data_IF_457993285768
#
_entry.id   IF_457993285768
#
_cell.length_a   1.000
_cell.length_b   1.000
_cell.length_c   1.000
_cell.angle_alpha   90.00
_cell.angle_beta   90.00
_cell.angle_gamma   90.00
#
_symmetry.space_group_name_H-M   'P 1'
#
loop_
_entity.id
_entity.type
_entity.pdbx_description
1 polymer ?
#
# COMPACT_ATOMS: atom_id res chain seq x y z
N UNK A 1 -30.35 -27.12 10.24
CA UNK A 1 -29.89 -26.19 10.96
C UNK A 1 -28.46 -25.93 10.99
N UNK A 2 -28.00 -24.52 11.07
CA UNK A 2 -26.59 -24.07 11.13
C UNK A 2 -25.78 -23.33 9.89
N UNK A 3 -26.06 -21.94 9.45
CA UNK A 3 -24.94 -21.23 9.07
C UNK A 3 -23.81 -21.61 9.06
N UNK A 4 -23.03 -20.95 8.06
CA UNK A 4 -21.47 -20.17 7.48
C UNK A 4 -21.20 -20.28 5.71
N UNK A 5 -20.90 -19.12 5.57
CA UNK A 5 -20.06 -17.60 6.22
C UNK A 5 -20.75 -16.82 4.85
N UNK A 6 -20.96 -16.17 5.04
CA UNK A 6 -21.30 -14.90 3.81
C UNK A 6 -20.36 -14.00 4.65
N UNK A 7 -18.95 -14.05 3.97
CA UNK A 7 -17.85 -13.31 4.65
C UNK A 7 -18.25 -12.02 4.20
N UNK A 8 -18.94 -10.92 4.67
CA UNK A 8 -19.12 -9.49 4.84
C UNK A 8 -17.92 -8.99 3.52
N UNK A 9 -18.86 -8.12 2.38
CA UNK A 9 -17.85 -7.55 1.91
C UNK A 9 -16.68 -6.85 2.07
N UNK A 10 -16.60 -6.08 3.13
CA UNK A 10 -15.87 -5.70 4.08
C UNK A 10 -14.87 -6.36 4.60
N UNK A 11 -15.22 -7.78 4.87
CA UNK A 11 -13.84 -8.83 5.09
C UNK A 11 -12.84 -9.23 4.06
N UNK A 12 -13.33 -9.59 2.98
CA UNK A 12 -12.65 -10.11 1.68
C UNK A 12 -12.18 -8.93 1.37
N UNK A 13 -12.47 -7.58 1.54
CA UNK A 13 -11.86 -6.42 0.84
C UNK A 13 -10.55 -6.39 1.71
N UNK A 14 -10.55 -6.33 2.83
CA UNK A 14 -9.35 -6.24 4.07
C UNK A 14 -8.44 -7.61 4.08
N UNK A 15 -8.93 -8.71 3.22
CA UNK A 15 -7.81 -10.13 3.13
C UNK A 15 -7.55 -9.80 1.82
N UNK A 16 -7.66 -9.42 0.75
CA UNK A 16 -7.55 -9.29 -0.53
C UNK A 16 -6.54 -7.38 -0.57
N UNK A 17 -6.70 -6.91 0.15
CA UNK A 17 -5.12 -5.99 0.64
C UNK A 17 -4.17 -6.48 1.45
N UNK A 18 -4.52 -7.10 2.22
CA UNK A 18 -3.76 -8.26 2.80
C UNK A 18 -2.79 -8.97 2.07
N UNK A 19 -3.33 -9.80 1.48
CA UNK A 19 -2.56 -10.71 0.37
C UNK A 19 -1.61 -9.36 -0.83
N UNK A 20 -2.41 -8.47 -1.42
CA UNK A 20 -1.81 -7.74 -2.24
C UNK A 20 -0.50 -6.66 -1.49
N UNK A 21 -0.50 -6.46 -0.79
CA UNK A 21 0.28 -5.79 0.50
C UNK A 21 1.54 -7.16 0.80
N UNK A 22 0.98 -8.05 0.97
CA UNK A 22 2.37 -9.31 0.91
C UNK A 22 3.02 -9.72 -0.50
N UNK A 23 2.29 -9.82 -1.36
CA UNK A 23 3.38 -9.80 -2.79
C UNK A 23 4.08 -8.74 -3.29
N UNK A 24 3.87 -7.38 -2.65
CA UNK A 24 4.65 -6.44 -2.96
C UNK A 24 6.02 -6.23 -1.78
N UNK A 25 5.69 -6.93 -0.93
CA UNK A 25 6.71 -7.00 0.29
C UNK A 25 7.56 -7.90 -0.43
N UNK A 26 7.20 -8.91 -0.81
CA UNK A 26 7.87 -10.27 -1.75
C UNK A 26 8.75 -10.13 -2.72
N UNK A 27 8.07 -8.84 -3.63
CA UNK A 27 9.00 -8.41 -4.56
C UNK A 27 9.69 -7.21 -3.97
N UNK A 28 9.64 -6.56 -3.35
CA UNK A 28 10.79 -5.66 -2.48
C UNK A 28 12.16 -6.55 -2.15
N UNK A 29 11.75 -7.17 -1.09
CA UNK A 29 12.80 -8.61 -0.83
C UNK A 29 13.63 -8.83 -2.35
N UNK A 30 13.25 -9.54 -2.90
CA UNK A 30 13.55 -9.70 -4.30
C UNK A 30 14.45 -9.28 -4.85
N UNK A 31 13.55 -7.71 -5.03
CA UNK A 31 14.40 -6.89 -5.33
C UNK A 31 15.71 -6.35 -4.83
N UNK A 32 15.68 -6.25 -3.74
CA UNK A 32 16.90 -6.25 -2.37
C UNK A 32 17.99 -7.30 -3.07
N UNK A 33 17.61 -8.67 -3.23
CA UNK A 33 18.04 -9.34 -3.26
C UNK A 33 18.90 -9.30 -4.45
N UNK A 34 18.51 -8.92 -5.70
CA UNK A 34 19.12 -8.54 -6.85
C UNK A 34 20.26 -7.33 -6.82
N UNK A 35 20.03 -6.90 -5.89
CA UNK A 35 21.20 -5.42 -5.73
C UNK A 35 20.39 -4.35 -5.69
N UNK A 36 19.17 -4.07 -5.68
CA UNK A 36 18.34 -2.76 -5.77
C UNK A 36 18.44 -2.08 -4.86
N UNK A 37 18.55 -0.77 -4.80
CA UNK A 37 18.47 -0.19 -3.12
C UNK A 37 17.01 -0.07 -2.85
N UNK A 38 16.65 -0.06 -1.77
CA UNK A 38 15.76 -0.01 -1.28
C UNK A 38 14.70 1.35 -1.25
N UNK A 39 15.88 2.55 -1.69
CA UNK A 39 14.79 3.96 -1.71
C UNK A 39 14.24 3.60 -3.23
N UNK A 40 14.94 3.44 -4.07
CA UNK A 40 14.67 2.87 -5.41
C UNK A 40 13.56 2.31 -5.82
N UNK A 41 13.53 1.06 -4.74
CA UNK A 41 12.11 0.22 -4.82
C UNK A 41 10.99 1.04 -4.04
N UNK A 42 11.37 1.33 -2.96
CA UNK A 42 9.99 2.25 -2.56
C UNK A 42 10.03 3.70 -3.75
N UNK A 43 10.71 4.42 -4.23
CA UNK A 43 9.97 5.05 -5.04
C UNK A 43 9.30 4.86 -5.97
N UNK A 44 9.84 3.37 -6.86
CA UNK A 44 9.27 2.81 -8.05
C UNK A 44 8.17 2.58 -7.68
N UNK A 45 7.41 1.66 -6.06
CA UNK A 45 6.44 1.41 -5.76
C UNK A 45 5.42 2.27 -5.74
N UNK A 46 5.90 3.73 -5.20
CA UNK A 46 4.97 4.55 -4.93
C UNK A 46 4.68 5.40 -6.60
N UNK A 47 5.33 5.26 -7.40
CA UNK A 47 5.04 5.66 -8.69
C UNK A 47 3.86 4.81 -9.79
N UNK A 48 4.36 3.31 -9.57
CA UNK A 48 3.52 1.78 -9.56
C UNK A 48 1.90 2.76 -8.96
N UNK A 49 1.66 2.73 -7.70
CA UNK A 49 0.47 2.91 -6.95
C UNK A 49 -0.17 4.12 -7.57
N UNK A 50 0.55 5.28 -7.80
CA UNK A 50 -0.18 6.13 -8.10
C UNK A 50 -0.45 6.55 -9.09
N UNK A 51 -0.32 5.36 -10.41
CA UNK A 51 -0.07 5.20 -11.65
C UNK A 51 -1.35 4.17 -11.79
N UNK A 52 -1.98 3.52 -11.18
CA UNK A 52 -3.14 2.65 -10.41
C UNK A 52 -3.91 3.07 -10.60
N UNK A 53 -3.59 4.52 -9.23
CA UNK A 53 -4.69 5.18 -8.38
C UNK A 53 -5.63 5.99 -9.79
N UNK A 54 -4.32 6.75 -10.58
CA UNK A 54 -4.92 7.71 -11.55
C UNK A 54 -5.50 6.94 -12.78
N UNK A 55 -5.52 6.06 -13.38
CA UNK A 55 -5.88 5.21 -13.87
C UNK A 55 -7.31 4.51 -13.56
N UNK A 56 -7.56 4.21 -12.49
CA UNK A 56 -8.46 4.09 -11.95
C UNK A 56 -9.90 4.91 -11.74
N UNK A 57 -9.19 5.77 -10.97
CA UNK A 57 -10.27 7.12 -10.56
C UNK A 57 -9.83 8.50 -10.58
N UNK A 58 -8.69 8.66 -11.80
CA UNK A 58 -8.71 9.44 -12.23
C UNK A 58 -7.33 10.98 -11.65
N UNK A 59 -6.78 11.27 -12.30
CA UNK A 59 -5.72 12.63 -12.02
C UNK A 59 -6.05 13.30 -10.58
N UNK A 60 -7.48 14.34 -10.55
CA UNK A 60 -8.13 15.34 -9.30
C UNK A 60 -8.23 14.35 -8.30
N UNK A 61 -8.88 13.14 -8.19
CA UNK A 61 -9.19 12.20 -6.89
C UNK A 61 -7.64 11.70 -6.53
N UNK A 62 -6.84 11.24 -7.34
CA UNK A 62 -5.56 11.10 -6.99
C UNK A 62 -5.05 12.09 -6.03
N UNK A 63 -5.04 13.25 -6.92
CA UNK A 63 -3.69 14.29 -6.05
C UNK A 63 -4.98 14.53 -4.54
N UNK A 64 -6.15 14.85 -4.62
CA UNK A 64 -7.13 14.84 -3.22
C UNK A 64 -6.26 13.68 -2.28
N UNK A 65 -6.41 12.35 -2.72
CA UNK A 65 -5.73 11.11 -1.89
C UNK A 65 -4.78 11.39 -1.09
N UNK A 66 -3.14 12.12 -2.06
CA UNK A 66 -2.10 12.39 -1.57
C UNK A 66 -2.20 13.60 -1.06
N UNK A 67 -2.89 14.49 -0.67
CA UNK A 67 -3.34 16.01 0.36
C UNK A 67 -2.64 15.45 1.53
N UNK A 68 -3.75 13.86 1.85
CA UNK A 68 -3.31 13.94 3.16
C UNK A 68 -2.02 13.21 3.82
N UNK A 69 -1.21 12.93 2.65
CA UNK A 69 0.03 11.97 3.45
C UNK A 69 0.92 13.21 3.84
N UNK A 70 1.33 14.39 3.58
CA UNK A 70 2.05 15.25 4.71
C UNK A 70 1.94 15.00 5.98
N UNK A 71 0.34 14.93 6.07
CA UNK A 71 0.03 15.41 7.48
C UNK A 71 0.16 13.64 8.65
N UNK A 72 -0.12 12.89 7.69
CA UNK A 72 -0.04 11.34 7.86
C UNK A 72 1.55 10.95 8.25
N UNK A 73 2.30 11.27 7.48
CA UNK A 73 3.93 11.29 7.46
C UNK A 73 4.56 12.01 8.77
N UNK A 74 4.01 13.30 8.58
CA UNK A 74 4.47 13.85 10.28
C UNK A 74 3.98 13.41 11.19
N UNK A 75 2.95 13.10 11.42
CA UNK A 75 2.15 12.47 12.40
C UNK A 75 2.84 10.91 12.64
N UNK A 76 3.49 10.37 11.97
CA UNK A 76 4.14 8.91 12.14
C UNK A 76 3.75 7.89 12.01
N UNK A 77 2.47 8.22 11.11
CA UNK A 77 1.80 7.44 10.95
C UNK A 77 2.66 5.63 9.68
N UNK A 78 4.00 6.25 9.40
CA UNK A 78 3.93 5.64 8.56
C UNK A 78 5.67 4.86 9.60
N UNK A 79 6.05 5.22 10.20
CA UNK A 79 7.17 5.21 11.29
C UNK A 79 7.18 3.78 11.96
N UNK A 80 7.66 2.59 11.43
CA UNK A 80 7.26 1.56 12.52
C UNK A 80 8.19 1.51 13.40
N UNK A 81 9.25 2.49 14.12
CA UNK A 81 10.46 1.91 15.11
C UNK A 81 10.26 3.59 16.16
N UNK A 82 9.81 3.35 16.75
CA UNK A 82 10.06 5.15 17.57
C UNK A 82 11.65 5.23 17.60
N UNK A 83 11.79 6.60 17.01
CA UNK A 83 12.88 7.01 16.91
C UNK A 83 13.89 7.45 18.14
N UNK A 84 14.43 7.02 18.88
CA UNK A 84 15.04 7.26 20.03
C UNK A 84 16.16 8.27 19.70
#
# INVERSE_FOLDING_TARGET
MQNSTQTAPFEADVDEKRAALGYVSEAFAEGCLDGLDGDCMAQAALFAAFQELVMTYGEEATARYAEGFPERIRGGAFTTALQH
#
